data_IF_623742665580
#
_entry.id   IF_623742665580
#
_cell.length_a   1.000
_cell.length_b   1.000
_cell.length_c   1.000
_cell.angle_alpha   90.00
_cell.angle_beta   90.00
_cell.angle_gamma   90.00
#
_symmetry.space_group_name_H-M   'P 1'
#
loop_
_entity.id
_entity.type
_entity.pdbx_description
1 polymer ?
#
# COMPACT_ATOMS: atom_id res chain seq x y z
N UNK A 1 8.16 -2.81 1.42
CA UNK A 1 8.79 -4.32 2.78
C UNK A 1 9.34 -3.85 3.54
N UNK A 2 8.75 -4.37 5.08
CA UNK A 2 9.62 -4.32 6.06
C UNK A 2 10.33 -5.73 6.45
N UNK A 3 9.87 -6.71 5.69
CA UNK A 3 10.67 -8.19 5.74
C UNK A 3 11.96 -8.36 5.51
N UNK A 4 12.92 -8.24 6.88
CA UNK A 4 14.83 -8.12 6.69
C UNK A 4 14.89 -9.37 5.72
N UNK A 5 15.19 -9.23 4.71
CA UNK A 5 15.63 -10.58 4.09
C UNK A 5 14.44 -10.65 2.45
N UNK A 6 13.28 -10.55 2.97
CA UNK A 6 12.36 -11.35 2.07
C UNK A 6 11.33 -9.83 2.10
N UNK A 7 11.46 -8.86 0.83
CA UNK A 7 10.34 -7.49 0.73
C UNK A 7 9.17 -8.12 0.76
N UNK A 8 8.71 -9.27 0.21
CA UNK A 8 7.06 -9.29 0.01
C UNK A 8 6.50 -10.20 1.58
N UNK A 9 7.42 -10.31 2.91
CA UNK A 9 7.13 -11.08 3.74
C UNK A 9 6.32 -9.95 4.92
N UNK A 10 5.18 -9.98 5.59
CA UNK A 10 5.66 -8.55 7.06
C UNK A 10 6.54 -8.69 7.85
N UNK A 11 7.05 -7.42 8.62
CA UNK A 11 7.97 -7.49 9.46
C UNK A 11 7.31 -8.16 10.91
N UNK A 12 8.65 -8.95 11.19
CA UNK A 12 8.36 -9.94 12.50
C UNK A 12 7.88 -8.98 13.52
N UNK A 13 7.34 -9.50 14.43
CA UNK A 13 6.71 -8.67 15.79
C UNK A 13 7.56 -8.45 16.60
N UNK A 14 8.68 -8.96 17.12
CA UNK A 14 9.97 -8.60 17.81
C UNK A 14 10.71 -7.62 16.93
N UNK A 15 10.52 -7.24 15.74
CA UNK A 15 11.20 -5.95 15.05
C UNK A 15 10.63 -4.68 15.97
N UNK A 16 10.91 -3.54 15.44
CA UNK A 16 10.37 -1.98 15.52
C UNK A 16 9.04 -1.75 14.58
N UNK A 17 9.44 -2.48 13.17
CA UNK A 17 8.52 -2.60 12.20
C UNK A 17 7.49 -3.39 12.67
N UNK A 18 7.54 -4.53 13.75
CA UNK A 18 6.28 -5.62 13.63
C UNK A 18 4.81 -4.78 14.13
N UNK A 19 4.50 -3.66 14.59
CA UNK A 19 3.71 -2.95 14.69
C UNK A 19 2.80 -2.77 13.31
N UNK A 20 3.12 -2.77 12.22
CA UNK A 20 2.86 -2.28 10.82
C UNK A 20 2.96 -3.65 9.89
N UNK A 21 3.39 -5.09 10.65
CA UNK A 21 3.01 -6.24 10.05
C UNK A 21 1.41 -6.68 9.62
N UNK A 22 0.65 -5.69 9.97
CA UNK A 22 -0.79 -5.75 9.24
C UNK A 22 -1.19 -5.22 8.16
N UNK A 23 -0.20 -4.37 7.49
CA UNK A 23 -0.28 -3.90 6.07
C UNK A 23 0.78 -3.42 5.47
N UNK A 24 0.64 -3.34 3.89
CA UNK A 24 1.58 -2.00 3.33
C UNK A 24 1.12 -0.61 2.86
N UNK A 25 1.74 0.40 2.64
CA UNK A 25 1.44 1.37 1.78
C UNK A 25 1.78 1.10 0.46
N UNK A 26 0.83 1.76 -0.49
CA UNK A 26 0.85 1.02 -1.79
C UNK A 26 0.15 2.35 -2.81
N UNK A 27 0.37 2.14 -4.13
CA UNK A 27 -0.01 3.34 -5.34
C UNK A 27 -0.67 2.58 -5.87
N UNK A 28 -1.74 2.79 -6.52
CA UNK A 28 -2.28 2.81 -7.96
C UNK A 28 -1.83 3.90 -8.93
N UNK A 29 -1.09 2.97 -10.44
CA UNK A 29 -0.89 4.07 -10.76
C UNK A 29 -1.54 3.57 -12.09
N UNK A 30 -1.79 5.10 -12.94
CA UNK A 30 -2.85 4.63 -14.12
C UNK A 30 -1.76 5.92 -15.09
N UNK A 31 -2.44 5.72 -16.08
CA UNK A 31 -2.00 6.52 -17.40
C UNK A 31 -1.71 8.22 -17.19
N UNK A 32 -3.04 8.33 -16.21
CA UNK A 32 -2.98 10.03 -15.85
C UNK A 32 -1.79 10.56 -14.68
N UNK A 33 -1.84 9.48 -13.79
CA UNK A 33 -1.52 9.86 -13.06
C UNK A 33 0.03 8.89 -12.39
N UNK A 34 1.07 9.11 -12.41
CA UNK A 34 2.38 8.20 -12.76
C UNK A 34 3.17 7.98 -11.59
N UNK A 35 2.72 8.80 -10.31
CA UNK A 35 3.53 8.97 -8.84
C UNK A 35 3.84 8.03 -8.17
N UNK A 36 4.86 7.46 -7.92
CA UNK A 36 5.17 6.85 -6.86
C UNK A 36 5.67 7.99 -5.84
N UNK A 37 5.60 7.44 -4.72
CA UNK A 37 6.30 7.81 -3.56
C UNK A 37 7.43 8.17 -3.14
N UNK A 38 8.08 7.32 -3.67
CA UNK A 38 9.92 7.33 -3.89
C UNK A 38 10.09 7.32 -5.74
N UNK A 39 10.62 8.31 -6.40
CA UNK A 39 10.64 8.11 -7.43
C UNK A 39 12.27 7.35 -7.74
N UNK A 40 12.75 6.56 -6.56
CA UNK A 40 13.87 6.50 -7.05
C UNK A 40 14.02 4.54 -6.56
N UNK A 41 12.67 4.62 -5.73
CA UNK A 41 12.79 3.59 -4.95
C UNK A 41 11.76 2.22 -5.93
N UNK A 42 12.79 0.94 -5.84
CA UNK A 42 11.87 0.12 -6.73
C UNK A 42 11.27 -0.88 -5.83
N UNK A 43 10.47 -1.49 -6.21
CA UNK A 43 9.61 -1.91 -5.75
C UNK A 43 8.71 -3.91 -5.78
N UNK A 44 7.04 -3.84 -5.55
CA UNK A 44 6.38 -4.69 -5.86
C UNK A 44 5.20 -4.79 -6.93
N UNK A 45 5.22 -5.43 -7.46
CA UNK A 45 3.56 -5.09 -8.10
C UNK A 45 2.90 -6.43 -7.99
N UNK A 46 1.56 -5.94 -7.43
CA UNK A 46 0.74 -6.80 -6.37
C UNK A 46 -0.35 -7.03 -7.42
N UNK A 47 -0.48 -9.06 -7.32
CA UNK A 47 -1.76 -9.48 -7.94
C UNK A 47 -3.23 -8.29 -7.58
N UNK A 48 -3.91 -8.50 -8.63
CA UNK A 48 -5.42 -8.13 -8.04
C UNK A 48 -6.58 -8.48 -7.20
N UNK A 49 -5.47 -9.64 -6.44
CA UNK A 49 -6.50 -10.33 -5.33
C UNK A 49 -6.12 -10.18 -4.24
N UNK A 50 -5.01 -8.73 -4.35
CA UNK A 50 -4.76 -7.98 -2.89
C UNK A 50 -5.62 -6.93 -2.38
N UNK A 51 -6.14 -7.52 -1.03
CA UNK A 51 -6.79 -6.40 -0.58
C UNK A 51 -6.92 -5.52 -0.09
N UNK A 52 -7.76 -4.76 -0.13
CA UNK A 52 -7.52 -3.23 0.56
C UNK A 52 -8.11 -2.87 2.06
N UNK A 53 -7.59 -2.23 2.58
CA UNK A 53 -8.42 -1.71 3.95
C UNK A 53 -9.22 -0.24 3.83
N UNK A 54 -8.52 0.17 3.22
CA UNK A 54 -8.41 1.69 2.69
C UNK A 54 -8.00 2.89 1.62
N UNK A 55 -8.56 3.72 0.62
CA UNK A 55 -7.72 4.31 -0.24
C UNK A 55 -7.31 6.01 0.56
N UNK A 56 -6.59 6.72 0.01
CA UNK A 56 -6.34 8.09 0.21
C UNK A 56 -6.05 8.47 -1.51
N UNK A 57 -6.93 9.70 -1.64
CA UNK A 57 -6.25 10.45 -2.83
C UNK A 57 -5.19 10.99 -3.32
N UNK A 58 -4.72 10.58 -1.82
CA UNK A 58 -2.56 11.75 -1.39
C UNK A 58 -2.09 10.58 -0.32
N UNK A 59 -1.23 10.84 -0.18
CA UNK A 59 -0.54 10.69 1.30
C UNK A 59 -1.38 11.03 2.35
N UNK A 60 -1.41 9.59 3.10
CA UNK A 60 -2.68 9.27 4.07
C UNK A 60 -1.81 9.10 5.31
N UNK A 61 -0.49 9.24 5.54
CA UNK A 61 0.30 8.83 6.48
C UNK A 61 -0.17 7.99 7.44
N UNK A 62 -0.48 6.80 6.65
CA UNK A 62 -1.32 5.47 7.24
C UNK A 62 -0.24 4.72 8.45
N UNK A 63 1.17 4.80 8.24
CA UNK A 63 2.19 4.21 9.08
C UNK A 63 1.92 5.00 10.38
N UNK A 64 1.34 5.94 10.55
CA UNK A 64 1.14 6.84 11.96
C UNK A 64 -0.18 6.54 12.19
N UNK A 65 -0.88 5.44 12.15
CA UNK A 65 -2.79 5.28 12.52
C UNK A 65 -2.48 3.33 12.38
N UNK A 66 -1.70 3.20 13.94
CA UNK A 66 -1.18 1.83 14.38
C UNK A 66 -3.25 1.33 15.34
N UNK A 67 -3.50 -0.01 14.78
CA UNK A 67 -4.75 -0.63 15.66
C UNK A 67 -3.57 -1.49 16.96
N UNK A 68 -5.13 -1.50 17.90
CA UNK A 68 -4.44 -2.56 18.74
C UNK A 68 -5.91 -3.28 18.63
N UNK A 69 -6.02 -4.36 18.35
CA UNK A 69 -5.01 -5.67 17.68
C UNK A 69 -4.46 -5.17 16.18
N UNK A 70 -3.54 -5.28 16.29
CA UNK A 70 -2.86 -5.83 14.98
C UNK A 70 -3.98 -6.32 13.87
N UNK A 71 -3.88 -5.59 12.73
CA UNK A 71 -5.26 -6.43 11.81
C UNK A 71 -6.15 -5.42 12.25
N UNK A 72 -6.56 -5.13 13.23
CA UNK A 72 -7.78 -3.95 13.78
C UNK A 72 -8.70 -4.81 14.10
N UNK A 73 -10.15 -4.53 14.65
CA UNK A 73 -11.07 -4.67 14.78
C UNK A 73 -12.62 -3.77 14.27
N UNK A 74 -13.93 -3.72 15.20
CA UNK A 74 -14.96 -3.28 14.14
C UNK A 74 -14.63 -1.47 14.73
N UNK A 75 -13.66 -1.55 15.75
CA UNK A 75 -13.68 0.11 16.01
C UNK A 75 -12.13 0.49 15.69
N UNK A 76 -11.11 -0.10 14.89
CA UNK A 76 -9.59 0.40 14.34
C UNK A 76 -9.90 -0.11 13.06
N UNK A 77 -9.37 -0.13 11.37
CA UNK A 77 -9.15 -0.30 10.69
C UNK A 77 -7.58 0.42 10.26
N UNK A 78 -6.46 -0.76 10.29
CA UNK A 78 -5.20 -0.70 10.21
C UNK A 78 -4.74 0.84 8.78
N UNK A 79 -3.97 1.86 9.50
CA UNK A 79 -3.86 2.62 8.47
C UNK A 79 -4.74 3.84 8.16
N UNK A 80 -5.74 3.37 8.46
CA UNK A 80 -6.73 4.13 8.31
C UNK A 80 -7.70 5.27 8.85
N UNK A 81 -8.66 6.19 8.66
CA UNK A 81 -8.78 7.29 9.19
C UNK A 81 -10.33 8.17 9.01
N UNK A 82 -11.45 8.61 9.90
CA UNK A 82 -10.90 7.65 10.44
C UNK A 82 -11.44 6.78 11.61
N UNK A 83 -11.17 6.04 12.45
CA UNK A 83 -11.73 4.55 12.44
C UNK A 83 -12.90 4.47 12.49
N UNK A 84 -13.09 3.36 11.68
CA UNK A 84 -14.75 2.80 11.30
C UNK A 84 -15.50 3.77 10.71
N UNK A 85 -15.35 5.33 9.98
CA UNK A 85 -15.64 6.14 8.79
C UNK A 85 -14.87 6.44 7.83
N UNK A 86 -15.54 6.13 6.75
CA UNK A 86 -15.06 6.57 5.23
C UNK A 86 -15.07 7.74 5.38
N UNK A 87 -14.24 8.46 4.42
CA UNK A 87 -15.13 9.93 3.69
C UNK A 87 -16.20 9.45 3.32
N UNK A 88 -17.23 10.87 3.49
CA UNK A 88 -18.31 10.67 2.66
C UNK A 88 -18.40 10.78 1.08
N UNK A 89 -18.38 9.65 0.49
CA UNK A 89 -18.78 10.06 -1.24
C UNK A 89 -19.61 10.57 -1.10
N UNK A 90 -19.12 11.62 -1.84
CA UNK A 90 -20.37 12.31 -2.61
C UNK A 90 -20.56 13.70 -1.95
N UNK A 91 -20.38 14.27 -0.24
CA UNK A 91 -20.42 15.59 -0.47
C UNK A 91 -18.92 16.14 -0.17
N UNK A 92 -18.63 17.24 -0.77
CA UNK A 92 -17.62 18.02 -0.94
C UNK A 92 -17.13 18.25 0.42
N UNK A 93 -18.24 18.40 1.53
CA UNK A 93 -17.84 19.31 2.42
C UNK A 93 -18.25 18.57 3.68
N UNK A 94 -18.01 16.97 3.96
CA UNK A 94 -18.57 16.78 5.19
C UNK A 94 -16.86 16.09 5.69
N UNK A 95 -16.24 17.01 6.78
CA UNK A 95 -15.03 16.71 6.89
C UNK A 95 -16.03 16.06 8.63
N UNK A 96 -15.32 14.77 8.73
CA UNK A 96 -16.45 14.54 10.41
C UNK A 96 -15.27 15.24 11.78
N UNK A 97 -16.29 15.42 12.63
CA UNK A 97 -16.27 16.10 13.64
C UNK A 97 -14.37 15.79 14.35
N UNK A 98 -13.87 16.59 14.10
CA UNK A 98 -12.29 16.24 14.48
C UNK A 98 -11.37 16.14 13.77
N UNK A 99 -12.00 15.38 12.19
CA UNK A 99 -10.77 15.83 11.41
C UNK A 99 -10.60 16.96 10.69
N UNK A 100 -9.10 17.24 10.96
CA UNK A 100 -8.32 19.08 10.29
C UNK A 100 -8.97 19.36 9.07
N UNK A 101 -8.88 17.68 8.30
CA UNK A 101 -9.52 18.21 6.68
C UNK A 101 -9.63 17.12 5.98
N UNK A 102 -10.47 17.29 4.63
CA UNK A 102 -10.67 15.82 4.20
C UNK A 102 -9.15 15.29 3.43
N UNK A 103 -7.73 15.80 3.90
CA UNK A 103 -7.13 15.08 3.48
C UNK A 103 -6.80 14.00 4.22
N UNK A 104 -7.14 13.92 5.48
CA UNK A 104 -6.76 13.02 7.08
C UNK A 104 -8.16 12.12 6.89
N UNK A 105 -8.83 11.90 6.07
CA UNK A 105 -9.94 11.00 6.09
C UNK A 105 -9.36 9.86 4.70
N UNK A 106 -10.01 8.78 5.06
CA UNK A 106 -9.42 7.72 3.98
C UNK A 106 -10.99 7.09 3.94
N UNK A 107 -11.08 6.59 2.14
CA UNK A 107 -12.04 6.21 1.43
C UNK A 107 -12.19 4.61 2.06
N UNK A 108 -13.10 4.27 2.37
CA UNK A 108 -13.40 2.74 2.46
C UNK A 108 -12.88 1.68 1.35
N UNK A 109 -12.94 0.24 1.14
CA UNK A 109 -12.34 -0.29 -0.14
C UNK A 109 -13.03 -0.15 -1.01
N UNK A 110 -14.31 -0.43 -0.69
CA UNK A 110 -15.71 -0.21 -1.88
C UNK A 110 -15.63 1.15 -2.18
N UNK A 111 -15.07 2.37 -2.01
CA UNK A 111 -14.93 3.72 -2.81
C UNK A 111 -14.04 3.89 -3.18
N UNK A 112 -12.74 3.03 -3.69
CA UNK A 112 -11.61 3.19 -4.09
C UNK A 112 -11.89 4.59 -5.20
N UNK A 113 -12.71 4.29 -6.54
CA UNK A 113 -13.57 5.19 -7.70
C UNK A 113 -12.98 6.66 -6.66
N UNK A 114 -13.96 6.82 -5.89
CA UNK A 114 -14.18 8.33 -5.30
C UNK A 114 -12.91 8.53 -4.66
N UNK A 115 -11.80 7.88 -4.23
CA UNK A 115 -10.35 8.28 -3.72
C UNK A 115 -9.51 8.52 -4.89
N UNK A 116 -9.81 7.80 -6.23
CA UNK A 116 -8.73 8.44 -7.85
C UNK A 116 -9.48 9.12 -8.32
N UNK A 117 -10.62 9.23 -8.36
CA UNK A 117 -11.78 10.52 -8.76
C UNK A 117 -11.16 11.82 -8.26
N UNK A 118 -10.63 11.97 -6.70
CA UNK A 118 -10.47 12.89 -5.59
C UNK A 118 -9.11 13.23 -6.41
N UNK A 119 -8.25 12.20 -6.59
CA UNK A 119 -6.92 12.90 -6.71
C UNK A 119 -6.72 13.45 -8.06
N UNK A 120 -7.56 12.89 -9.22
CA UNK A 120 -7.59 13.77 -10.57
C UNK A 120 -7.77 15.16 -10.86
N UNK A 121 -8.97 15.53 -9.88
CA UNK A 121 -10.20 16.07 -9.46
C UNK A 121 -9.11 17.87 -8.82
N UNK A 122 -8.08 17.08 -8.28
CA UNK A 122 -7.52 18.30 -7.54
C UNK A 122 -5.92 18.64 -8.94
N UNK A 123 -5.77 18.28 -9.60
CA UNK A 123 -5.02 18.17 -10.35
C UNK A 123 -3.31 17.69 -9.91
N UNK A 124 -3.50 17.29 -8.72
CA UNK A 124 -2.21 17.46 -7.91
C UNK A 124 -1.28 16.15 -8.63
N UNK A 125 -0.05 16.41 -8.89
CA UNK A 125 1.08 15.96 -9.40
C UNK A 125 1.54 14.71 -8.47
N UNK A 126 0.99 14.29 -7.16
CA UNK A 126 1.36 13.45 -6.11
C UNK A 126 0.96 12.57 -6.50
N UNK A 127 1.39 11.07 -5.50
CA UNK A 127 0.97 9.78 -5.20
C UNK A 127 -0.28 10.07 -4.32
N UNK A 128 -0.96 8.43 -4.69
CA UNK A 128 -2.21 8.34 -3.67
C UNK A 128 -1.21 6.86 -2.62
N UNK A 129 -1.94 6.94 -2.00
CA UNK A 129 -1.51 5.70 -0.96
C UNK A 129 -3.06 4.90 -0.53
N UNK A 130 -3.08 3.54 -1.03
CA UNK A 130 -4.15 2.38 -0.76
C UNK A 130 -3.31 1.72 0.04
N UNK A 131 -4.29 1.12 1.11
CA UNK A 131 -3.63 0.47 2.69
C UNK A 131 -3.88 -0.76 1.83
N UNK A 132 -2.94 -1.50 2.11
CA UNK A 132 -2.90 -2.88 1.60
C UNK A 132 -3.07 -3.86 2.83
N UNK A 133 -4.25 -4.76 2.93
CA UNK A 133 -4.05 -6.02 4.04
C UNK A 133 -2.92 -6.96 3.79
N UNK A 134 -2.35 -7.09 4.24
CA UNK A 134 -0.86 -8.20 4.76
C UNK A 134 -1.17 -9.84 4.58
N UNK A 135 -2.47 -10.05 4.62
CA UNK A 135 -3.43 -11.13 4.89
C UNK A 135 -3.81 -11.86 3.59
N UNK A 136 -4.56 -11.03 3.15
CA UNK A 136 -4.24 -10.97 1.36
C UNK A 136 -3.23 -11.40 0.24
N UNK A 137 -1.81 -10.66 0.64
CA UNK A 137 -0.84 -11.40 0.49
C UNK A 137 -0.03 -12.32 0.87
N UNK A 138 0.18 -12.70 2.26
CA UNK A 138 0.46 -13.95 2.88
C UNK A 138 -0.15 -14.66 2.32
N UNK A 139 -1.25 -15.08 2.36
CA UNK A 139 -2.47 -16.30 2.55
C UNK A 139 -2.13 -16.70 0.97
N UNK A 140 -1.87 -15.73 -0.14
CA UNK A 140 -1.79 -15.80 -1.71
C UNK A 140 -0.38 -16.04 -2.22
N UNK A 141 0.25 -15.99 -1.49
CA UNK A 141 1.97 -15.98 -2.02
C UNK A 141 1.97 -17.71 -2.36
N UNK A 142 2.74 -17.95 -3.55
CA UNK A 142 3.47 -16.61 -4.28
C UNK A 142 2.71 -15.49 -5.37
N UNK A 143 1.32 -16.28 -5.70
CA UNK A 143 0.57 -15.25 -6.49
C UNK A 143 0.12 -14.05 -6.15
N UNK A 144 0.32 -13.26 -5.14
CA UNK A 144 0.32 -12.36 -4.68
C UNK A 144 0.76 -11.22 -5.26
N UNK A 145 1.68 -11.89 -5.80
CA UNK A 145 3.39 -10.95 -6.47
C UNK A 145 3.51 -11.20 -7.65
N UNK A 146 3.23 -10.32 -9.18
CA UNK A 146 3.24 -10.34 -10.21
C UNK A 146 4.52 -9.96 -10.47
N UNK A 147 4.82 -8.84 -10.13
CA UNK A 147 6.26 -8.18 -10.61
C UNK A 147 7.26 -7.45 -9.69
N UNK A 148 8.43 -7.97 -9.80
CA UNK A 148 9.60 -7.00 -9.01
C UNK A 148 9.77 -6.21 -10.39
N UNK A 149 10.18 -4.84 -9.95
CA UNK A 149 10.45 -3.39 -10.70
C UNK A 149 11.29 -2.44 -10.05
N UNK A 150 12.31 -1.92 -10.99
CA UNK A 150 12.79 -0.85 -10.35
C UNK A 150 12.77 0.34 -11.41
N UNK A 151 13.36 1.69 -11.30
CA UNK A 151 13.07 2.34 -12.28
C UNK A 151 14.15 3.03 -12.90
N UNK A 152 13.82 3.51 -13.85
CA UNK A 152 15.30 4.09 -14.74
C UNK A 152 16.88 4.82 -14.05
N UNK A 153 15.69 5.95 -12.92
CA UNK A 153 16.26 6.77 -11.98
C UNK A 153 16.69 5.56 -10.74
N UNK A 154 16.53 4.65 -10.61
CA UNK A 154 16.79 3.76 -9.18
C UNK A 154 18.04 3.11 -9.63
N UNK A 155 18.99 3.75 -8.71
CA UNK A 155 20.17 3.73 -8.33
C UNK A 155 20.92 2.15 -8.75
N UNK A 156 22.19 2.17 -9.00
CA UNK A 156 22.59 0.87 -9.59
C UNK A 156 22.53 -0.22 -8.22
N UNK A 157 22.48 0.20 -7.18
CA UNK A 157 22.86 -0.76 -5.95
C UNK A 157 20.87 -1.48 -5.57
N UNK A 158 20.42 -0.34 -5.79
CA UNK A 158 19.04 -0.39 -5.99
C UNK A 158 18.47 -1.87 -6.93
N UNK A 159 18.77 -1.72 -7.95
CA UNK A 159 18.59 -2.16 -9.18
C UNK A 159 19.25 -3.99 -8.98
N UNK A 160 20.21 -4.04 -8.07
CA UNK A 160 21.17 -5.29 -7.96
C UNK A 160 20.33 -5.62 -6.98
N UNK A 161 19.75 -5.08 -6.05
CA UNK A 161 18.86 -5.59 -4.77
C UNK A 161 18.02 -6.39 -4.98
N UNK A 162 16.99 -5.32 -6.06
CA UNK A 162 15.74 -6.05 -6.65
C UNK A 162 16.11 -7.11 -7.24
N UNK A 163 17.17 -7.49 -8.30
CA UNK A 163 17.21 -8.38 -9.04
C UNK A 163 17.62 -9.80 -8.27
N UNK A 164 18.76 -9.70 -7.22
CA UNK A 164 18.64 -10.57 -5.93
C UNK A 164 17.74 -11.25 -5.17
N UNK A 165 16.73 -9.97 -5.09
CA UNK A 165 15.29 -10.46 -4.53
C UNK A 165 14.06 -11.43 -5.19
N UNK A 166 14.02 -11.11 -6.48
CA UNK A 166 13.69 -11.37 -7.89
C UNK A 166 14.35 -12.96 -7.69
N UNK A 167 15.07 -13.62 -7.76
CA UNK A 167 15.93 -14.60 -8.08
C UNK A 167 15.14 -15.40 -6.67
N UNK A 168 15.78 -14.78 -5.42
CA UNK A 168 15.58 -15.53 -3.95
C UNK A 168 13.93 -15.36 -3.86
N UNK A 169 12.97 -15.14 -4.50
CA UNK A 169 11.47 -15.23 -4.55
C UNK A 169 11.01 -16.44 -5.61
N UNK A 170 12.03 -16.66 -6.87
CA UNK A 170 11.73 -17.55 -7.44
C UNK A 170 12.39 -18.57 -7.17
N UNK A 171 13.62 -19.00 -6.54
CA UNK A 171 14.04 -20.09 -6.10
C UNK A 171 13.28 -20.45 -4.76
N UNK A 172 13.07 -19.93 -3.44
CA UNK A 172 12.03 -20.09 -2.33
C UNK A 172 10.53 -20.49 -2.98
N UNK A 173 9.74 -20.39 -4.01
CA UNK A 173 8.54 -20.88 -4.63
C UNK A 173 8.95 -21.81 -5.59
N UNK A 174 9.85 -22.21 -6.10
CA UNK A 174 9.97 -23.09 -7.47
C UNK A 174 9.76 -22.44 -8.62
N UNK A 175 9.40 -21.25 -9.15
CA UNK A 175 9.11 -20.24 -9.86
C UNK A 175 9.74 -20.40 -11.42
N UNK A 176 9.34 -20.03 -12.44
CA UNK A 176 10.26 -19.29 -13.17
C UNK A 176 9.96 -17.91 -13.52
N UNK A 177 11.01 -17.03 -14.35
CA UNK A 177 10.61 -15.61 -14.44
C UNK A 177 9.53 -15.58 -15.27
N UNK A 178 8.70 -16.18 -16.14
CA UNK A 178 7.86 -15.80 -16.82
C UNK A 178 6.29 -16.08 -15.56
N UNK A 179 6.18 -16.64 -14.56
CA UNK A 179 5.31 -16.57 -13.49
C UNK A 179 5.18 -15.59 -12.98
N UNK A 180 6.45 -14.51 -12.63
CA UNK A 180 6.57 -13.36 -11.71
C UNK A 180 7.98 -12.38 -12.82
#
# INVERSE_FOLDING_TARGET
GVGHGYPWMPCSKEKWCGKFGDRWAASIINSRIRKLYYATTPGLVLASTAEMFCAYGRDGNSMKRVCSPLYGNATCTPGCSPPGKGCNVGRQEWVPKGVKSVYECSYPADALEAALQYQLARGEDTHNEIVIDLRSIVDNLPYSITAFFYLETTREAGRSSVAKQHELFLSLYHLSANDV
#
